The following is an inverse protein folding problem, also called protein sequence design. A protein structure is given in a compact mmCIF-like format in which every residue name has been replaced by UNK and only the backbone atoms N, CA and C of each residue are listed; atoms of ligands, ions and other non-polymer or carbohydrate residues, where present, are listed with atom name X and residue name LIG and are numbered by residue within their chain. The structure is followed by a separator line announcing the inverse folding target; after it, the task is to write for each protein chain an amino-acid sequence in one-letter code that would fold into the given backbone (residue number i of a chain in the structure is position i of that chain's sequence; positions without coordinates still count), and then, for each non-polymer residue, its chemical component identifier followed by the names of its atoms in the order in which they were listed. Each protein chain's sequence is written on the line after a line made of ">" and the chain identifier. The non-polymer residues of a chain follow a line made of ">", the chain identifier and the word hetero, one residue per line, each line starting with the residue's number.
data_IF_523566132474
#
_entry.id   IF_523566132474
#
_cell.length_a   1.000
_cell.length_b   1.000
_cell.length_c   1.000
_cell.angle_alpha   90.00
_cell.angle_beta   90.00
_cell.angle_gamma   90.00
#
_symmetry.space_group_name_H-M   'P 1'
#
loop_
_entity.id
_entity.type
_entity.pdbx_description
1 polymer ?
#
# COMPACT_ATOMS: atom_id res chain seq x y z
N UNK A 1 -13.20 -10.38 -38.57
CA UNK A 1 -14.25 -11.76 -37.87
C UNK A 1 -15.21 -10.90 -37.27
N UNK A 2 -16.55 -11.05 -37.35
CA UNK A 2 -17.38 -10.84 -36.31
C UNK A 2 -17.80 -12.05 -35.62
N UNK A 3 -17.18 -12.03 -34.54
CA UNK A 3 -17.30 -13.23 -33.48
C UNK A 3 -18.63 -13.03 -33.12
N UNK A 4 -20.20 -13.55 -32.93
CA UNK A 4 -21.15 -12.84 -32.35
C UNK A 4 -20.82 -13.86 -30.85
N UNK A 5 -20.81 -12.81 -29.85
CA UNK A 5 -20.76 -13.26 -28.82
C UNK A 5 -21.44 -14.29 -28.14
N UNK A 6 -21.58 -14.90 -27.97
CA UNK A 6 -22.91 -15.92 -27.75
C UNK A 6 -22.59 -16.09 -26.14
N UNK A 7 -23.11 -15.13 -25.21
CA UNK A 7 -23.47 -15.64 -24.02
C UNK A 7 -23.71 -16.73 -23.48
N UNK A 8 -23.31 -17.29 -21.84
CA UNK A 8 -24.03 -18.39 -21.51
C UNK A 8 -25.03 -18.03 -21.28
N UNK A 9 -25.39 -19.54 -21.21
CA UNK A 9 -27.52 -19.80 -20.77
C UNK A 9 -27.14 -18.60 -19.48
N UNK A 10 -28.81 -17.87 -19.23
CA UNK A 10 -28.96 -17.12 -18.04
C UNK A 10 -28.86 -18.01 -16.39
N UNK A 11 -29.23 -19.44 -16.61
CA UNK A 11 -29.20 -19.80 -15.38
C UNK A 11 -27.86 -20.25 -14.85
N UNK A 12 -27.29 -20.55 -16.22
CA UNK A 12 -25.48 -20.55 -15.30
C UNK A 12 -24.84 -19.14 -15.17
N UNK A 13 -24.95 -18.05 -16.09
CA UNK A 13 -24.92 -16.78 -15.34
C UNK A 13 -24.96 -16.47 -13.53
N UNK A 14 -26.47 -16.71 -13.32
CA UNK A 14 -27.20 -17.13 -12.36
C UNK A 14 -26.01 -17.70 -10.69
N UNK A 15 -25.95 -19.21 -11.71
CA UNK A 15 -25.26 -19.66 -10.90
C UNK A 15 -23.75 -19.54 -10.52
N UNK A 16 -23.51 -18.90 -11.64
CA UNK A 16 -21.56 -18.19 -11.63
C UNK A 16 -21.85 -17.24 -10.56
N UNK A 17 -22.73 -16.03 -10.56
CA UNK A 17 -23.43 -14.68 -10.00
C UNK A 17 -23.07 -15.05 -8.27
N UNK A 18 -24.21 -16.40 -7.89
CA UNK A 18 -24.41 -16.73 -6.62
C UNK A 18 -22.92 -17.02 -6.30
N UNK A 19 -22.20 -17.93 -6.78
CA UNK A 19 -20.97 -18.40 -6.54
C UNK A 19 -20.30 -17.64 -5.49
N UNK A 20 -20.06 -16.37 -6.70
CA UNK A 20 -19.01 -15.48 -6.83
C UNK A 20 -19.44 -14.34 -5.50
N UNK A 21 -20.85 -13.95 -5.16
CA UNK A 21 -21.54 -13.07 -3.99
C UNK A 21 -21.68 -14.22 -2.67
N UNK A 22 -22.03 -15.19 -2.55
CA UNK A 22 -22.35 -16.29 -1.18
C UNK A 22 -21.44 -16.54 -0.15
N UNK A 23 -20.01 -15.71 -0.50
CA UNK A 23 -19.03 -15.73 0.88
C UNK A 23 -18.11 -14.43 0.72
N UNK A 24 -18.82 -13.35 -0.07
CA UNK A 24 -18.49 -12.52 0.02
C UNK A 24 -18.92 -11.41 1.48
N UNK A 25 -17.69 -10.90 2.34
CA UNK A 25 -18.18 -9.63 3.32
C UNK A 25 -19.13 -8.80 2.30
N UNK A 26 -20.46 -8.98 3.71
CA UNK A 26 -21.48 -7.81 3.32
C UNK A 26 -20.70 -6.56 3.47
N UNK A 27 -21.44 -5.64 2.12
CA UNK A 27 -20.83 -4.45 1.78
C UNK A 27 -20.96 -3.06 3.29
N UNK A 28 -21.74 -3.52 4.06
CA UNK A 28 -21.79 -2.56 5.32
C UNK A 28 -20.53 -2.91 6.37
N UNK A 29 -20.36 -4.14 6.61
CA UNK A 29 -19.28 -4.50 7.00
C UNK A 29 -17.68 -4.28 6.70
N UNK A 30 -17.48 -4.31 5.21
CA UNK A 30 -16.35 -3.44 4.62
C UNK A 30 -16.83 -1.85 4.66
N UNK A 31 -17.41 -1.30 4.47
CA UNK A 31 -18.19 0.24 5.17
C UNK A 31 -17.85 -0.07 6.56
N UNK A 32 -18.02 -0.41 7.42
CA UNK A 32 -17.58 -0.63 8.66
C UNK A 32 -16.31 -0.67 8.79
N UNK A 33 -15.60 -1.22 8.14
CA UNK A 33 -14.21 -1.66 8.14
C UNK A 33 -13.44 -0.41 8.43
N UNK A 34 -13.59 0.23 7.03
CA UNK A 34 -12.65 1.26 6.42
C UNK A 34 -14.00 3.00 6.98
N UNK A 35 -14.80 2.72 8.11
CA UNK A 35 -15.61 3.78 8.08
C UNK A 35 -14.68 4.41 9.01
N UNK A 36 -13.34 5.26 9.45
CA UNK A 36 -12.80 6.56 9.55
C UNK A 36 -12.74 7.32 8.23
N UNK A 37 -12.78 6.48 7.20
CA UNK A 37 -13.18 7.64 5.89
C UNK A 37 -13.90 8.68 5.92
N UNK A 38 -14.15 9.58 6.40
CA UNK A 38 -15.14 10.63 6.30
C UNK A 38 -15.39 11.20 4.55
N UNK A 39 -14.60 10.88 3.73
CA UNK A 39 -14.62 11.16 2.38
C UNK A 39 -15.89 9.88 1.48
N UNK A 40 -17.22 10.10 1.78
CA UNK A 40 -17.50 9.11 1.09
C UNK A 40 -17.50 8.98 -0.48
N UNK A 41 -16.73 9.39 -1.14
CA UNK A 41 -17.33 9.06 -2.40
C UNK A 41 -15.72 8.54 -2.38
N UNK A 42 -14.67 8.26 -1.29
CA UNK A 42 -13.68 7.73 -1.48
C UNK A 42 -13.86 6.63 -0.60
N UNK A 43 -14.56 6.66 -0.05
CA UNK A 43 -15.10 5.34 1.05
C UNK A 43 -15.90 4.33 0.12
N UNK A 44 -16.58 4.89 -0.64
CA UNK A 44 -17.36 3.75 -2.17
C UNK A 44 -16.52 3.54 -2.88
N UNK A 45 -15.34 4.16 -3.80
CA UNK A 45 -14.30 3.77 -4.29
C UNK A 45 -13.50 2.53 -3.79
N UNK A 46 -13.12 2.40 -2.29
CA UNK A 46 -12.30 1.54 -1.50
C UNK A 46 -13.63 0.67 -1.66
N UNK A 47 -14.61 0.31 -1.05
CA UNK A 47 -15.27 -0.68 -1.13
C UNK A 47 -15.76 -1.50 -2.23
N UNK A 48 -16.08 -0.71 -3.62
CA UNK A 48 -16.32 -1.29 -4.62
C UNK A 48 -14.88 -1.83 -5.06
N UNK A 49 -13.96 -1.18 -4.72
CA UNK A 49 -12.20 -1.72 -5.23
C UNK A 49 -12.17 -3.21 -4.48
N UNK A 50 -12.85 -3.29 -3.06
CA UNK A 50 -12.59 -4.42 -2.13
C UNK A 50 -13.48 -5.96 -3.01
N UNK A 51 -14.92 -4.76 -2.93
CA UNK A 51 -16.11 -6.13 -3.38
C UNK A 51 -15.58 -6.70 -4.82
N UNK A 52 -14.60 -6.26 -5.70
CA UNK A 52 -14.74 -6.43 -7.03
C UNK A 52 -13.76 -7.34 -6.95
N UNK A 53 -12.24 -7.14 -6.44
CA UNK A 53 -11.83 -8.07 -6.11
C UNK A 53 -11.66 -9.05 -5.23
N UNK A 54 -12.79 -9.24 -4.57
CA UNK A 54 -13.18 -10.78 -3.97
C UNK A 54 -13.70 -11.42 -5.37
N UNK A 55 -14.55 -10.61 -6.06
CA UNK A 55 -15.35 -11.29 -6.94
C UNK A 55 -14.69 -11.48 -7.93
N UNK A 56 -14.03 -11.40 -8.58
CA UNK A 56 -12.79 -12.04 -9.55
C UNK A 56 -11.96 -12.45 -8.85
N UNK A 57 -11.75 -12.61 -7.60
CA UNK A 57 -10.62 -14.09 -6.97
C UNK A 57 -12.16 -15.25 -6.93
N UNK A 58 -13.17 -15.00 -6.74
CA UNK A 58 -14.12 -16.38 -6.77
C UNK A 58 -14.24 -16.93 -8.01
N UNK A 59 -14.72 -15.70 -9.00
CA UNK A 59 -14.37 -16.06 -10.26
C UNK A 59 -13.96 -17.25 -11.02
N UNK A 60 -12.24 -16.94 -10.64
CA UNK A 60 -11.16 -17.44 -11.10
C UNK A 60 -10.96 -18.70 -10.49
N UNK A 61 -11.60 -18.90 -9.30
CA UNK A 61 -11.53 -19.97 -8.50
C UNK A 61 -12.81 -20.91 -8.74
N UNK A 62 -14.00 -20.11 -9.16
CA UNK A 62 -14.87 -21.17 -9.88
C UNK A 62 -14.78 -21.84 -11.06
N UNK A 63 -13.61 -20.87 -12.17
CA UNK A 63 -13.36 -21.85 -13.28
C UNK A 63 -12.64 -22.74 -12.99
N UNK A 64 -11.87 -22.81 -11.68
CA UNK A 64 -10.36 -23.50 -11.95
C UNK A 64 -9.16 -22.81 -12.65
N UNK A 65 -9.11 -21.41 -12.53
CA UNK A 65 -7.89 -21.24 -13.33
C UNK A 65 -6.95 -21.23 -13.24
N UNK A 66 -5.77 -21.45 -14.51
CA UNK A 66 -4.65 -22.16 -14.40
C UNK A 66 -3.99 -21.39 -15.23
N UNK A 67 -2.67 -21.06 -15.28
CA UNK A 67 -1.78 -20.46 -16.32
C UNK A 67 -2.11 -19.05 -16.27
N UNK A 68 -2.09 -18.41 -17.47
CA UNK A 68 -2.72 -17.25 -17.62
C UNK A 68 -3.14 -17.01 -17.41
N UNK A 69 -4.22 -17.17 -17.01
CA UNK A 69 -6.02 -17.00 -16.40
C UNK A 69 -5.85 -16.59 -15.41
N UNK A 70 -5.17 -17.82 -14.39
CA UNK A 70 -4.93 -17.54 -12.81
C UNK A 70 -3.91 -16.18 -12.78
N UNK A 71 -2.42 -16.41 -13.61
CA UNK A 71 -2.34 -14.99 -13.81
C UNK A 71 -2.91 -13.35 -13.91
N UNK A 72 -3.99 -13.62 -14.82
CA UNK A 72 -4.75 -12.39 -15.24
C UNK A 72 -5.67 -12.30 -13.66
N UNK A 73 -6.04 -13.03 -13.24
CA UNK A 73 -6.73 -12.74 -12.03
C UNK A 73 -6.13 -12.84 -10.57
N UNK A 74 -4.46 -13.07 -10.62
CA UNK A 74 -3.87 -12.81 -9.45
C UNK A 74 -3.28 -10.95 -9.66
N UNK A 75 -2.86 -10.95 -10.64
CA UNK A 75 -2.66 -9.08 -11.57
C UNK A 75 -3.55 -8.47 -11.26
N UNK A 76 -5.06 -8.90 -11.19
CA UNK A 76 -5.68 -7.65 -11.35
C UNK A 76 -6.38 -7.54 -9.41
N UNK A 77 -6.23 -8.98 -8.73
CA UNK A 77 -6.30 -8.78 -7.42
C UNK A 77 -5.08 -7.70 -6.58
N UNK A 78 -3.52 -7.73 -6.72
CA UNK A 78 -2.99 -7.71 -6.30
C UNK A 78 -3.01 -5.67 -6.99
N UNK A 79 -3.55 -5.23 -7.89
CA UNK A 79 -3.69 -4.34 -8.31
C UNK A 79 -4.75 -3.46 -7.36
N UNK A 80 -5.72 -3.76 -7.29
CA UNK A 80 -7.08 -3.73 -6.62
C UNK A 80 -6.36 -3.43 -5.22
N UNK A 81 -6.10 -4.08 -4.60
CA UNK A 81 -5.68 -4.37 -3.18
C UNK A 81 -4.70 -3.34 -2.94
N UNK A 82 -3.78 -3.46 -3.81
CA UNK A 82 -2.56 -1.79 -3.41
C UNK A 82 -2.93 -0.98 -3.70
N UNK A 83 -4.06 -0.46 -4.74
CA UNK A 83 -4.61 1.27 -4.93
C UNK A 83 -5.60 1.08 -3.62
N UNK A 84 -6.09 0.37 -3.06
CA UNK A 84 -6.75 0.24 -1.60
C UNK A 84 -6.08 0.93 -0.34
N UNK A 85 -4.92 0.20 -0.52
CA UNK A 85 -3.79 0.79 0.23
C UNK A 85 -3.10 2.20 0.63
N UNK A 86 -3.11 2.65 -1.27
CA UNK A 86 -2.42 3.79 -1.49
C UNK A 86 -3.35 4.59 -1.24
N UNK A 87 -4.83 4.84 -1.59
CA UNK A 87 -6.16 5.70 -1.55
C UNK A 87 -5.84 6.26 0.32
N UNK A 88 -5.74 5.28 1.09
CA UNK A 88 -6.21 5.02 2.61
C UNK A 88 -4.86 5.93 2.86
N UNK A 89 -3.92 5.27 2.22
CA UNK A 89 -2.42 5.97 3.05
C UNK A 89 -2.41 7.57 2.74
N UNK A 90 -2.92 7.87 1.62
CA UNK A 90 -3.07 9.27 0.59
C UNK A 90 -3.90 10.20 1.77
N UNK A 91 -5.18 9.68 1.58
CA UNK A 91 -5.80 10.24 2.74
C UNK A 91 -6.18 10.41 4.01
N UNK A 92 -5.20 9.80 4.64
CA UNK A 92 -4.61 9.54 6.00
C UNK A 92 -3.44 10.98 6.00
N UNK A 93 -2.75 10.70 5.13
CA UNK A 93 -1.92 12.02 4.76
C UNK A 93 -1.83 13.22 4.88
N UNK A 94 -2.53 13.36 3.95
CA UNK A 94 -3.27 14.33 2.98
C UNK A 94 -4.50 15.01 3.29
N UNK A 95 -5.31 14.58 4.33
CA UNK A 95 -6.51 15.10 4.93
C UNK A 95 -6.40 15.05 6.11
N UNK A 96 -6.41 13.75 6.70
CA UNK A 96 -5.81 13.65 8.33
C UNK A 96 -4.49 13.96 8.98
N UNK A 97 -3.75 13.91 8.64
CA UNK A 97 -2.76 14.53 9.09
C UNK A 97 -1.62 15.38 8.17
N UNK A 98 -2.27 16.33 7.41
CA UNK A 98 -2.09 17.24 6.60
C UNK A 98 -0.56 18.12 7.21
N UNK A 99 -1.41 18.77 8.67
CA UNK A 99 -0.79 19.95 9.52
C UNK A 99 0.26 18.92 10.27
N UNK A 100 0.27 17.65 10.39
CA UNK A 100 1.23 17.07 10.88
C UNK A 100 3.11 17.34 10.25
N UNK A 101 3.74 17.89 11.15
CA UNK A 101 5.21 18.39 10.86
C UNK A 101 6.33 17.10 9.58
N UNK A 102 5.86 15.92 9.91
CA UNK A 102 6.63 14.47 9.50
C UNK A 102 6.04 15.03 7.57
N UNK A 103 4.78 14.96 7.71
CA UNK A 103 3.74 15.09 6.53
C UNK A 103 4.43 16.54 5.34
N UNK A 104 4.48 17.58 6.42
CA UNK A 104 4.86 19.30 6.12
C UNK A 104 5.97 18.48 5.50
N UNK A 105 6.91 17.94 6.32
CA UNK A 105 8.72 17.70 5.89
C UNK A 105 8.72 16.72 4.27
N UNK A 106 7.76 16.07 4.07
CA UNK A 106 7.30 15.17 3.13
C UNK A 106 7.31 16.12 2.19
N UNK A 107 6.60 16.88 2.00
CA UNK A 107 5.87 17.64 1.20
C UNK A 107 6.99 18.72 0.94
N UNK A 108 8.26 19.14 1.57
CA UNK A 108 9.21 20.51 1.04
C UNK A 108 10.61 19.35 0.74
N UNK A 109 11.11 19.42 -0.21
CA UNK A 109 12.38 18.87 -0.55
C UNK A 109 13.17 20.26 -0.68
N UNK A 110 14.29 20.24 -1.33
CA UNK A 110 15.74 21.21 -1.25
C UNK A 110 15.97 21.13 -2.54
N UNK A 111 15.91 22.67 -3.28
CA UNK A 111 16.39 22.72 -4.81
C UNK A 111 17.65 23.60 -4.46
N UNK A 112 18.74 23.08 -5.37
CA UNK A 112 19.70 23.67 -4.93
C UNK A 112 19.16 24.90 -6.42
N UNK A 113 19.62 26.15 -6.08
CA UNK A 113 19.62 27.07 -7.14
C UNK A 113 21.18 28.00 -7.48
N UNK A 114 21.35 27.87 -8.16
CA UNK A 114 22.86 29.11 -8.32
C UNK A 114 22.86 30.39 -7.90
N UNK A 115 23.28 30.39 -6.97
CA UNK A 115 23.86 32.06 -6.12
C UNK A 115 24.24 33.21 -6.99
N UNK A 116 24.14 34.40 -7.21
CA UNK A 116 24.16 35.52 -7.81
C UNK A 116 25.60 35.50 -8.05
N UNK A 117 25.88 35.31 -6.80
CA UNK A 117 27.90 35.04 -6.99
C UNK A 117 28.54 33.76 -7.75
N UNK A 118 27.84 32.99 -7.96
CA UNK A 118 28.16 31.37 -8.83
C UNK A 118 28.97 32.04 -10.36
N UNK A 119 28.60 33.33 -11.09
CA UNK A 119 28.94 33.94 -11.85
C UNK A 119 30.06 34.63 -11.50
N UNK A 120 30.65 34.67 -10.37
CA UNK A 120 31.90 35.85 -9.97
C UNK A 120 33.06 34.77 -9.60
N UNK A 121 32.59 33.75 -9.74
CA UNK A 121 33.57 32.62 -8.36
C UNK A 121 33.75 31.67 -9.47
N UNK A 122 34.92 31.22 -9.95
CA UNK A 122 35.00 30.18 -11.05
C UNK A 122 35.98 29.00 -9.98
N UNK A 123 35.34 27.76 -8.94
CA UNK A 123 36.21 27.04 -8.62
C UNK A 123 35.99 25.63 -9.42
N UNK A 124 37.39 25.01 -9.63
CA UNK A 124 37.84 23.75 -10.16
C UNK A 124 37.92 22.78 -9.06
N UNK A 125 37.39 21.80 -9.01
CA UNK A 125 38.02 20.27 -8.29
C UNK A 125 39.30 19.50 -8.67
N UNK A 126 39.88 18.98 -7.95
CA UNK A 126 41.00 18.23 -8.49
C UNK A 126 40.86 17.61 -9.85
N UNK A 127 39.26 17.22 -9.91
CA UNK A 127 39.45 16.07 -11.13
C UNK A 127 38.75 17.14 -11.79
N UNK A 128 38.84 18.15 -12.56
CA UNK A 128 38.76 19.15 -13.03
C UNK A 128 37.13 19.29 -13.48
N UNK A 129 36.08 19.19 -12.31
CA UNK A 129 34.69 19.39 -12.50
C UNK A 129 34.41 20.56 -12.30
N UNK A 130 33.81 21.26 -12.90
CA UNK A 130 33.39 22.78 -12.63
C UNK A 130 32.05 22.63 -11.38
N UNK A 131 32.90 23.91 -10.51
CA UNK A 131 32.36 23.60 -8.94
C UNK A 131 31.21 24.82 -9.60
N UNK A 132 29.80 24.99 -8.80
CA UNK A 132 28.84 25.75 -8.94
C UNK A 132 28.47 26.13 -7.55
N UNK A 133 29.08 27.03 -7.33
CA UNK A 133 28.02 27.52 -5.79
C UNK A 133 26.26 27.65 -5.78
N UNK A 134 25.45 27.14 -5.14
CA UNK A 134 24.49 26.63 -5.13
C UNK A 134 23.89 27.83 -3.85
N UNK A 135 22.58 27.87 -4.12
CA UNK A 135 22.00 28.87 -2.23
C UNK A 135 20.32 27.59 -2.33
N UNK A 136 20.77 26.84 -1.23
CA UNK A 136 19.31 26.06 -1.16
C UNK A 136 18.03 26.95 -0.44
N UNK A 137 17.26 26.78 -1.22
CA UNK A 137 15.66 27.04 -0.90
C UNK A 137 14.77 25.87 -0.74
N UNK A 138 13.87 25.88 0.33
CA UNK A 138 13.28 24.90 -0.06
C UNK A 138 11.99 24.73 -0.93
N UNK A 139 11.76 23.75 -1.69
CA UNK A 139 10.92 23.22 -2.71
C UNK A 139 10.08 22.86 -2.39
N UNK A 140 8.87 23.20 -2.53
CA UNK A 140 7.31 22.15 -2.30
C UNK A 140 7.22 21.49 -3.62
N UNK A 141 7.38 19.82 -3.33
CA UNK A 141 6.96 18.77 -4.00
C UNK A 141 5.46 18.42 -4.48
N UNK A 142 5.38 18.55 -5.68
CA UNK A 142 4.07 18.20 -6.20
C UNK A 142 3.47 16.44 -5.48
N UNK A 143 2.54 16.64 -4.87
CA UNK A 143 2.07 15.41 -4.32
C UNK A 143 2.23 13.73 -5.13
N UNK A 144 2.36 14.24 -6.16
CA UNK A 144 2.21 12.94 -7.33
C UNK A 144 3.94 12.59 -7.29
N UNK A 145 4.87 13.25 -6.88
CA UNK A 145 6.20 13.09 -7.07
C UNK A 145 6.94 12.49 -5.67
N UNK A 146 5.88 12.41 -5.05
CA UNK A 146 6.62 11.49 -3.93
C UNK A 146 6.69 10.31 -3.96
N UNK A 147 7.91 9.30 -3.66
CA UNK A 147 7.60 7.60 -3.75
C UNK A 147 6.59 7.31 -2.63
N UNK A 148 6.35 6.41 -3.03
CA UNK A 148 5.12 5.49 -1.59
C UNK A 148 5.87 5.61 -0.99
N UNK A 149 7.35 5.00 -1.12
CA UNK A 149 8.09 3.91 -0.17
C UNK A 149 8.31 5.35 0.60
N UNK A 150 8.20 6.19 0.80
CA UNK A 150 8.59 7.97 1.54
C UNK A 150 7.11 7.99 2.19
N UNK A 151 5.67 7.38 1.27
CA UNK A 151 4.58 7.73 2.43
C UNK A 151 4.73 6.74 3.57
N UNK A 152 4.57 5.71 2.99
CA UNK A 152 4.95 4.80 4.41
C UNK A 152 5.78 5.00 5.51
N UNK A 153 7.15 5.50 4.97
CA UNK A 153 7.71 5.64 5.89
C UNK A 153 7.48 6.55 6.67
N UNK A 154 6.65 7.69 6.32
CA UNK A 154 5.86 8.61 7.22
C UNK A 154 5.37 8.16 8.24
N UNK A 155 3.94 7.17 7.34
CA UNK A 155 3.14 6.67 8.28
C UNK A 155 3.44 5.61 9.40
N UNK A 156 4.46 5.22 9.29
CA UNK A 156 5.06 4.68 10.47
C UNK A 156 6.10 5.39 11.47
N UNK A 157 6.40 6.08 10.99
CA UNK A 157 7.23 7.30 11.90
C UNK A 157 5.92 8.04 12.79
N UNK A 158 4.41 8.40 12.15
CA UNK A 158 3.59 8.94 12.76
C UNK A 158 3.35 7.49 13.44
N UNK A 159 3.28 6.64 13.44
CA UNK A 159 2.60 5.44 14.00
C UNK A 159 1.53 4.76 14.17
N UNK A 160 0.79 5.29 13.01
CA UNK A 160 -1.00 4.41 12.53
C UNK A 160 -0.77 3.50 11.56
N UNK A 161 0.76 2.90 11.12
CA UNK A 161 1.47 1.44 10.79
C UNK A 161 2.35 1.36 11.00
N UNK A 162 2.30 -0.23 11.52
CA UNK A 162 3.02 -0.88 11.70
C UNK A 162 4.50 -1.53 10.66
N UNK A 163 5.86 -1.29 11.50
CA UNK A 163 6.65 -1.53 10.29
C UNK A 163 6.40 -2.48 9.20
N UNK A 164 6.16 -3.54 9.94
CA UNK A 164 6.33 -5.19 9.59
C UNK A 164 5.23 -4.91 8.18
N UNK A 165 4.00 -4.14 8.68
CA UNK A 165 2.58 -4.12 7.59
C UNK A 165 2.81 -3.28 6.24
N UNK A 166 3.92 -1.55 7.10
CA UNK A 166 4.37 -1.54 5.91
C UNK A 166 5.35 -1.64 4.61
N UNK A 167 5.79 -3.02 4.96
CA UNK A 167 7.44 -3.23 4.33
C UNK A 167 6.40 -4.08 3.55
N UNK A 168 5.61 -5.23 3.75
CA UNK A 168 4.39 -5.37 2.85
C UNK A 168 3.83 -4.78 1.67
N UNK A 169 3.21 -3.60 2.50
CA UNK A 169 2.50 -2.86 1.67
C UNK A 169 3.37 -2.30 1.02
N UNK A 170 4.84 -1.68 0.81
CA UNK A 170 5.88 -1.20 -0.15
C UNK A 170 5.79 -2.52 -1.16
N UNK A 171 5.57 -3.84 -0.67
CA UNK A 171 6.03 -5.11 -1.57
C UNK A 171 4.59 -5.02 -2.68
N UNK A 172 3.56 -4.91 -2.35
CA UNK A 172 2.55 -4.75 -2.91
C UNK A 172 2.31 -3.49 -4.15
N UNK A 173 2.90 -2.48 -3.75
CA UNK A 173 3.13 -1.75 -4.56
C UNK A 173 3.74 -1.15 -5.78
N UNK A 174 5.30 -2.13 -5.37
CA UNK A 174 6.01 -2.73 -6.41
C UNK A 174 5.60 -3.51 -7.33
N UNK A 175 4.80 -4.45 -6.94
CA UNK A 175 4.37 -5.75 -7.65
C UNK A 175 3.10 -5.07 -8.60
N UNK A 176 2.59 -4.41 -7.75
CA UNK A 176 1.39 -3.05 -9.20
C UNK A 176 2.42 -2.57 -9.88
N UNK A 177 3.12 -2.04 -9.77
CA UNK A 177 3.69 -0.89 -10.68
C UNK A 177 4.46 -1.84 -11.70
N UNK A 178 4.72 -3.26 -11.46
CA UNK A 178 5.45 -4.49 -12.31
C UNK A 178 3.92 -4.57 -13.46
N UNK A 179 3.08 -4.07 -13.60
CA UNK A 179 2.65 -3.96 -14.88
C UNK A 179 2.79 -3.45 -15.73
N UNK A 180 3.50 -2.33 -15.75
CA UNK A 180 4.26 -1.85 -17.02
C UNK A 180 4.99 -3.49 -17.21
N UNK A 181 4.67 -3.65 -18.56
CA UNK A 181 5.57 -4.95 -19.00
C UNK A 181 7.33 -4.64 -19.13
N UNK A 182 7.49 -3.27 -19.56
CA UNK A 182 8.57 -3.16 -19.20
C UNK A 182 9.26 -2.70 -18.20
N UNK A 183 8.78 -2.78 -17.06
CA UNK A 183 8.91 -3.63 -15.52
C UNK A 183 9.03 -4.76 -15.11
N UNK A 184 8.04 -4.94 -15.27
CA UNK A 184 7.85 -6.89 -15.20
C UNK A 184 9.00 -7.65 -15.86
N UNK A 185 9.48 -7.17 -17.18
CA UNK A 185 10.35 -7.94 -17.62
C UNK A 185 11.84 -7.82 -16.51
N UNK A 186 11.82 -5.97 -16.49
CA UNK A 186 13.30 -5.96 -15.54
C UNK A 186 13.42 -6.35 -14.02
N UNK A 187 12.71 -6.56 -13.88
CA UNK A 187 12.07 -7.34 -12.02
C UNK A 187 11.89 -8.59 -12.14
N UNK A 188 11.56 -9.28 -13.13
CA UNK A 188 10.94 -10.66 -13.28
C UNK A 188 10.10 -10.90 -12.15
N UNK A 189 9.21 -9.94 -12.36
CA UNK A 189 8.09 -10.02 -11.36
C UNK A 189 6.95 -11.62 -12.15
N UNK A 190 6.77 -12.34 -11.01
CA UNK A 190 5.64 -13.53 -11.45
C UNK A 190 4.44 -13.21 -10.14
N UNK A 191 3.23 -13.13 -10.48
CA UNK A 191 2.49 -12.79 -10.07
C UNK A 191 1.44 -14.37 -9.24
N UNK A 192 1.88 -14.37 -8.02
CA UNK A 192 1.22 -15.67 -7.50
C UNK A 192 0.01 -15.40 -6.62
N UNK A 193 -0.98 -16.92 -6.72
CA UNK A 193 -2.26 -16.14 -5.92
C UNK A 193 -1.57 -16.05 -4.61
N UNK A 194 -0.49 -16.62 -3.58
CA UNK A 194 0.19 -16.47 -2.63
C UNK A 194 0.27 -14.84 -2.15
N UNK A 195 0.83 -14.05 -3.14
CA UNK A 195 0.91 -12.58 -2.98
C UNK A 195 -0.31 -11.77 -3.29
N UNK A 196 -1.47 -12.26 -4.18
CA UNK A 196 -2.29 -11.70 -3.77
C UNK A 196 -3.50 -11.88 -2.41
N UNK A 197 -3.23 -12.91 -2.04
CA UNK A 197 -4.06 -14.11 -0.87
C UNK A 197 -3.07 -12.94 0.75
N UNK A 198 -1.87 -12.48 0.51
CA UNK A 198 -1.71 -12.03 1.47
C UNK A 198 -1.65 -10.68 1.54
N UNK A 199 -1.69 -9.92 0.16
CA UNK A 199 -2.50 -8.44 0.72
C UNK A 199 -3.57 -8.36 0.91
N UNK A 200 -4.67 -9.51 0.35
CA UNK A 200 -6.21 -9.69 0.64
C UNK A 200 -6.21 -9.42 2.12
N UNK A 201 -5.54 -10.19 2.98
CA UNK A 201 -5.29 -11.04 4.30
C UNK A 201 -5.00 -9.64 5.26
N UNK A 202 -3.67 -8.66 4.89
CA UNK A 202 -3.08 -7.23 5.36
C UNK A 202 -4.24 -6.58 5.27
N UNK A 203 -5.43 -6.46 4.22
CA UNK A 203 -5.99 -5.19 4.52
C UNK A 203 -6.77 -4.98 5.82
N UNK A 204 -7.50 -6.32 6.36
CA UNK A 204 -7.68 -6.01 7.63
C UNK A 204 -7.06 -5.57 9.01
N UNK A 205 -6.22 -5.67 9.25
CA UNK A 205 -5.10 -5.45 10.31
C UNK A 205 -4.60 -4.34 10.13
N UNK A 206 -4.23 -3.77 8.78
CA UNK A 206 -3.78 -2.66 8.29
C UNK A 206 -5.11 -1.17 8.73
N UNK A 207 -6.39 -1.78 8.29
CA UNK A 207 -7.54 -0.53 8.63
C UNK A 207 -7.86 -0.64 10.06
N UNK A 208 -7.64 -1.86 10.83
CA UNK A 208 -8.26 -2.14 12.35
C UNK A 208 -6.84 -1.15 12.88
N UNK A 209 -5.51 -1.19 12.61
CA UNK A 209 -4.55 -0.20 12.94
C UNK A 209 -4.42 0.69 12.65
N UNK A 210 -5.42 1.17 12.06
CA UNK A 210 -5.47 2.75 11.55
C UNK A 210 -6.97 3.33 12.73
N UNK A 211 -7.58 2.05 12.76
CA UNK A 211 -9.00 3.24 13.94
C UNK A 211 -8.48 2.94 15.30
N UNK A 212 -7.66 1.79 15.79
CA UNK A 212 -7.02 1.69 17.09
C UNK A 212 -6.17 2.46 17.05
N UNK A 213 -5.51 3.34 16.27
CA UNK A 213 -4.56 4.45 16.30
C UNK A 213 -5.21 5.55 16.64
N UNK A 214 -6.35 5.87 15.64
CA UNK A 214 -7.30 7.07 15.61
C UNK A 214 -8.23 6.72 17.13
N UNK A 215 -8.57 6.04 17.75
CA UNK A 215 -8.95 6.04 19.00
C UNK A 215 -8.36 6.50 20.38
N UNK A 216 -7.19 5.14 20.32
CA UNK A 216 -6.36 5.21 21.26
C UNK A 216 -4.87 5.66 21.58
N UNK A 217 -4.69 6.29 20.17
CA UNK A 217 -3.20 7.21 20.04
C UNK A 217 -2.00 5.93 19.49
N UNK A 218 -2.33 4.55 19.88
CA UNK A 218 -1.30 3.49 20.06
C UNK A 218 -1.90 1.68 19.29
N UNK A 219 -0.77 1.37 18.05
CA UNK A 219 -1.60 0.59 17.97
C UNK A 219 -1.45 -1.00 18.82
N UNK A 220 -2.34 -1.49 18.57
CA UNK A 220 -2.78 -3.29 19.09
C UNK A 220 -2.09 -4.18 18.25
N UNK A 221 -1.85 -5.74 19.02
CA UNK A 221 -1.40 -6.12 18.37
C UNK A 221 -2.47 -6.97 17.35
N UNK A 222 -3.42 -6.41 17.26
CA UNK A 222 -4.10 -6.73 16.11
C UNK A 222 -3.49 -5.79 14.57
N UNK A 223 -2.25 -4.99 14.99
CA UNK A 223 -2.26 -4.20 13.59
C UNK A 223 -1.05 -5.04 13.25
N UNK A 224 -0.44 -6.07 13.69
CA UNK A 224 0.77 -6.60 13.17
C UNK A 224 0.37 -8.09 12.53
N UNK A 225 1.81 -8.25 12.12
CA UNK A 225 2.01 -9.14 11.07
C UNK A 225 2.10 -10.59 12.44
N UNK A 226 1.35 -11.96 11.91
CA UNK A 226 2.08 -12.94 13.10
C UNK A 226 2.90 -13.13 13.90
N UNK A 227 4.36 -12.96 12.23
CA UNK A 227 5.39 -13.31 12.16
C UNK A 227 6.02 -12.12 13.46
N UNK A 228 5.61 -10.77 13.40
CA UNK A 228 6.10 -9.44 13.86
C UNK A 228 5.55 -9.72 15.14
N UNK A 229 4.38 -10.40 16.09
CA UNK A 229 3.97 -9.98 17.21
C UNK A 229 4.42 -11.36 17.79
N UNK A 230 4.67 -12.53 17.34
CA UNK A 230 5.68 -13.78 17.52
C UNK A 230 7.06 -13.68 18.27
N UNK A 231 7.84 -12.38 17.10
CA UNK A 231 9.45 -12.10 17.50
C UNK A 231 8.97 -11.27 18.63
N UNK A 232 8.09 -10.42 19.11
CA UNK A 232 7.92 -9.24 20.16
C UNK A 232 7.40 -10.72 21.08
N UNK A 233 6.56 -11.63 21.14
CA UNK A 233 6.61 -12.30 22.15
C UNK A 233 7.94 -13.42 22.60
N UNK A 234 8.62 -13.32 22.01
CA UNK A 234 10.06 -14.25 22.25
C UNK A 234 10.61 -13.17 22.91
N UNK A 235 10.98 -11.91 22.60
CA UNK A 235 11.76 -10.53 22.93
C UNK A 235 11.20 -10.41 24.04
N UNK A 236 10.17 -10.15 24.85
CA UNK A 236 9.47 -10.09 25.72
C UNK A 236 9.55 -11.11 26.71
N UNK A 237 9.70 -12.56 26.73
CA UNK A 237 10.49 -13.52 27.19
C UNK A 237 11.53 -14.04 27.14
N UNK A 238 12.50 -13.51 26.48
CA UNK A 238 13.88 -13.04 26.45
C UNK A 238 14.08 -12.17 28.14
N UNK A 239 13.69 -11.08 27.74
CA UNK A 239 13.64 -10.17 28.42
C UNK A 239 13.48 -10.01 30.15
N UNK A 240 12.26 -10.84 29.94
CA UNK A 240 11.78 -11.55 31.11
C UNK A 240 12.86 -12.60 32.39
N UNK A 241 13.37 -13.28 31.17
CA UNK A 241 14.30 -13.73 31.68
C UNK A 241 15.57 -13.15 32.20
N UNK A 242 16.25 -12.59 31.37
CA UNK A 242 17.56 -11.67 32.26
C UNK A 242 16.98 -11.11 33.12
N UNK A 243 15.62 -10.80 33.45
CA UNK A 243 15.77 -10.10 34.85
C UNK A 243 15.40 -11.09 35.94
N UNK A 244 14.92 -12.16 35.79
CA UNK A 244 15.44 -13.60 36.89
C UNK A 244 16.53 -14.09 37.02
N UNK A 245 17.45 -13.76 36.33
CA UNK A 245 19.31 -14.11 36.24
C UNK A 245 20.06 -13.33 36.60
N UNK A 246 19.69 -11.71 37.62
CA UNK A 246 20.52 -11.32 38.13
C UNK A 246 19.84 -10.75 39.25
N UNK A 247 19.12 -11.84 40.32
CA UNK A 247 18.70 -11.86 41.43
C UNK A 247 19.24 -13.13 42.20
#
# INVERSE_FOLDING_TARGET
>A
MGCEMKTLPQETIKIVNEYCIKYNEPEDHIRNLFGFIEDNKLLDEVVIAYLTARYIYKLGQGLSCSGNELHAHSKFQIMQYASIYEAVIGYMLEDVYKEHDLVKKLSYGSEFIPSDYSKKLIFSDVDGSNLVLCKQKPLKRDKTAIKFDDKIACCIKIGFIHSSIGHEISKFYKLRNGIHLSNAIKNVITYDTAQAQVAYRRLRPFALGIKDYLTEGKLKSSAMTKDAFSQIQAEKRVARGRTKASK
#
